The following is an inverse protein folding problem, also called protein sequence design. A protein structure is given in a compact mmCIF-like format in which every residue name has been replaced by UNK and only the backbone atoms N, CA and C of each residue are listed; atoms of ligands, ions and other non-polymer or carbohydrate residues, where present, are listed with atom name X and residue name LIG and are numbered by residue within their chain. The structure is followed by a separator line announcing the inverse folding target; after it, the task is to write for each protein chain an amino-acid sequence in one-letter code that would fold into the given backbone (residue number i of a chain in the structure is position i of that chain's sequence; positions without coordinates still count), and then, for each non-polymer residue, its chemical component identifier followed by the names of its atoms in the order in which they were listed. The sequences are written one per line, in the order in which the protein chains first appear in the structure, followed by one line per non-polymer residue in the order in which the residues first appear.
data_IF_060469142641
#
_entry.id   IF_060469142641
#
_cell.length_a   1.000
_cell.length_b   1.000
_cell.length_c   1.000
_cell.angle_alpha   90.00
_cell.angle_beta   90.00
_cell.angle_gamma   90.00
#
_symmetry.space_group_name_H-M   'P 1'
#
loop_
_entity.id
_entity.type
_entity.pdbx_description
1 polymer ?
#
# COMPACT_ATOMS: atom_id res chain seq x y z
N UNK A 1 13.55 14.05 9.92
CA UNK A 1 12.43 14.98 9.55
C UNK A 1 11.93 14.44 7.82
N UNK A 2 13.51 14.52 7.15
CA UNK A 2 13.18 13.99 5.71
C UNK A 2 12.50 12.75 5.23
N UNK A 3 12.68 12.02 6.10
CA UNK A 3 12.36 10.44 5.83
C UNK A 3 11.19 9.87 6.44
N UNK A 4 10.62 10.85 7.27
CA UNK A 4 9.26 10.58 7.73
C UNK A 4 8.22 11.40 6.56
N UNK A 5 8.61 12.21 5.92
CA UNK A 5 7.94 12.84 5.04
C UNK A 5 7.96 12.46 4.12
N UNK A 6 8.80 11.35 3.90
CA UNK A 6 8.80 10.79 2.34
C UNK A 6 8.23 9.26 2.71
N UNK A 7 8.07 8.80 3.96
CA UNK A 7 7.37 7.97 4.36
C UNK A 7 5.89 7.80 3.97
N UNK A 8 5.61 9.14 5.07
CA UNK A 8 3.73 9.51 5.23
C UNK A 8 3.77 9.70 3.34
N UNK A 9 4.33 10.37 2.47
CA UNK A 9 3.88 10.28 1.36
C UNK A 9 4.11 8.83 0.18
N UNK A 10 4.70 7.76 0.70
CA UNK A 10 4.33 6.66 0.15
C UNK A 10 3.42 6.08 0.25
N UNK A 11 3.07 6.14 1.84
CA UNK A 11 1.89 5.58 2.76
C UNK A 11 0.69 6.35 1.74
N UNK A 12 0.63 7.33 1.60
CA UNK A 12 -0.50 8.04 1.22
C UNK A 12 -0.95 7.59 -0.40
N UNK A 13 0.21 7.30 -1.09
CA UNK A 13 0.09 6.54 -2.77
C UNK A 13 -0.60 5.28 -2.59
N UNK A 14 0.26 4.74 -1.75
CA UNK A 14 -0.09 3.34 -1.24
C UNK A 14 -1.51 2.87 -1.25
N UNK A 15 -1.83 3.84 -0.09
CA UNK A 15 -3.43 3.75 0.45
C UNK A 15 -4.00 3.82 -0.67
N UNK A 16 -4.48 4.96 -1.59
CA UNK A 16 -4.87 5.38 -2.57
C UNK A 16 -4.84 4.63 -3.84
N UNK A 17 -3.97 3.47 -3.90
CA UNK A 17 -3.92 2.80 -5.12
C UNK A 17 -4.59 1.53 -4.60
N UNK A 18 -4.55 1.10 -3.07
CA UNK A 18 -5.20 -0.13 -2.63
C UNK A 18 -6.69 0.18 -2.67
N UNK A 19 -7.20 0.91 -2.54
CA UNK A 19 -8.79 2.02 -2.28
C UNK A 19 -9.17 1.65 -4.00
N UNK A 20 -8.22 1.94 -4.80
CA UNK A 20 -8.61 1.94 -6.55
C UNK A 20 -9.28 1.00 -6.48
N UNK A 21 -7.77 -0.07 -6.75
CA UNK A 21 -8.17 -1.35 -6.35
C UNK A 21 -9.45 -2.39 -6.09
N UNK A 22 -9.84 -1.94 -5.07
CA UNK A 22 -10.92 -2.47 -4.20
C UNK A 22 -11.77 -2.21 -4.94
N UNK A 23 -12.28 -0.94 -5.08
CA UNK A 23 -13.44 -0.15 -5.82
C UNK A 23 -13.33 -1.25 -7.14
N UNK A 24 -12.06 -1.10 -8.13
CA UNK A 24 -12.30 -1.98 -9.63
C UNK A 24 -12.77 -3.39 -9.13
N UNK A 25 -12.33 -4.31 -8.01
CA UNK A 25 -12.53 -5.43 -7.79
C UNK A 25 -14.16 -5.53 -7.38
N UNK A 26 -14.54 -4.36 -6.64
CA UNK A 26 -16.36 -4.51 -6.58
C UNK A 26 -17.44 -4.25 -7.72
N UNK A 27 -16.78 -3.27 -8.53
CA UNK A 27 -18.00 -2.75 -9.53
C UNK A 27 -17.36 -3.22 -10.89
N UNK A 28 -16.70 -4.89 -10.40
CA UNK A 28 -17.27 -5.19 -11.50
C UNK A 28 -16.72 -5.55 -12.94
N UNK A 29 -15.23 -5.00 -12.64
CA UNK A 29 -14.36 -3.85 -14.07
C UNK A 29 -13.61 -5.35 -13.97
N UNK A 30 -13.15 -6.66 -13.70
CA UNK A 30 -12.52 -7.51 -13.68
C UNK A 30 -13.19 -8.44 -14.18
N UNK A 31 -13.31 -8.65 -15.77
CA UNK A 31 -13.72 -9.07 -16.78
C UNK A 31 -13.01 -10.68 -16.91
N UNK A 32 -12.02 -11.27 -15.80
CA UNK A 32 -10.93 -12.52 -16.43
C UNK A 32 -10.85 -13.07 -14.59
N UNK A 33 -10.84 -13.90 -14.60
CA UNK A 33 -10.12 -14.82 -13.22
C UNK A 33 -8.58 -13.89 -13.21
N UNK A 34 -7.83 -14.38 -14.43
CA UNK A 34 -6.35 -13.73 -14.28
C UNK A 34 -6.68 -12.11 -13.95
N UNK A 35 -7.07 -11.33 -14.56
CA UNK A 35 -6.95 -10.24 -13.96
C UNK A 35 -7.37 -9.89 -12.88
N UNK A 36 -8.39 -10.32 -12.03
CA UNK A 36 -8.49 -10.61 -10.62
C UNK A 36 -7.58 -11.24 -9.95
N UNK A 37 -6.81 -12.32 -10.15
CA UNK A 37 -5.71 -13.18 -9.25
C UNK A 37 -4.44 -11.82 -9.76
N UNK A 38 -4.51 -11.31 -10.45
CA UNK A 38 -3.32 -9.82 -10.97
C UNK A 38 -3.41 -8.96 -9.83
N UNK A 39 -4.72 -8.56 -9.77
CA UNK A 39 -5.02 -6.83 -8.87
C UNK A 39 -5.13 -7.68 -7.70
N UNK A 40 -5.65 -8.70 -7.12
CA UNK A 40 -5.28 -9.06 -5.69
C UNK A 40 -3.87 -9.36 -4.83
N UNK A 41 -3.18 -10.12 -6.34
CA UNK A 41 -1.69 -9.98 -6.06
C UNK A 41 -1.09 -8.47 -5.70
N UNK A 42 -1.31 -7.73 -6.33
CA UNK A 42 -1.13 -6.23 -6.07
C UNK A 42 -1.13 -5.88 -4.70
N UNK A 43 -2.75 -6.21 -4.64
CA UNK A 43 -2.99 -5.54 -3.60
C UNK A 43 -2.10 -6.10 -2.02
N UNK A 44 -2.21 -7.37 -2.61
CA UNK A 44 -0.92 -8.13 -1.46
C UNK A 44 0.56 -7.52 -1.27
N UNK A 45 1.06 -7.44 -2.38
CA UNK A 45 2.02 -6.76 -2.68
C UNK A 45 1.99 -5.67 -1.47
N UNK A 46 1.17 -4.79 -2.03
CA UNK A 46 0.99 -2.99 -1.48
C UNK A 46 0.84 -3.52 -0.10
N UNK A 47 0.11 -4.46 0.98
CA UNK A 47 0.00 -4.21 1.97
C UNK A 47 0.91 -5.32 2.94
N UNK A 48 1.76 -5.89 2.10
CA UNK A 48 3.35 -6.13 2.74
C UNK A 48 4.08 -4.79 2.84
N UNK A 49 4.52 -4.11 1.83
CA UNK A 49 5.38 -2.97 1.64
C UNK A 49 4.53 -1.87 2.50
N UNK A 50 3.18 -1.35 2.48
CA UNK A 50 2.65 -0.33 3.71
C UNK A 50 3.42 -1.12 5.47
N UNK A 51 3.36 -2.29 5.43
CA UNK A 51 3.43 -3.11 6.79
C UNK A 51 4.97 -2.74 7.23
N UNK A 52 5.49 -2.80 6.03
CA UNK A 52 7.34 -2.61 6.34
C UNK A 52 7.54 -1.20 6.42
N UNK A 53 6.76 -0.10 5.78
CA UNK A 53 6.96 1.08 5.71
C UNK A 53 6.75 1.70 7.48
N UNK A 54 5.66 1.51 7.73
CA UNK A 54 5.32 1.25 9.41
C UNK A 54 6.01 1.07 10.22
N UNK A 55 6.62 -0.25 10.17
CA UNK A 55 7.65 -1.31 11.31
C UNK A 55 9.10 -0.07 11.16
N UNK A 56 9.51 0.81 9.67
CA UNK A 56 10.65 1.18 9.81
C UNK A 56 10.26 2.33 10.18
N UNK A 57 9.11 3.34 10.03
CA UNK A 57 9.01 4.62 10.70
C UNK A 57 8.96 4.57 12.18
N UNK A 58 8.36 3.19 12.96
CA UNK A 58 8.66 3.00 14.46
C UNK A 58 9.85 2.46 15.05
N UNK A 59 10.99 2.55 13.93
CA UNK A 59 12.27 2.31 14.65
C UNK A 59 12.96 3.64 14.30
N UNK A 60 12.56 4.65 13.48
CA UNK A 60 13.31 5.91 12.88
C UNK A 60 12.69 6.42 14.37
N UNK A 61 11.02 6.76 14.93
CA UNK A 61 10.92 7.28 15.93
C UNK A 61 11.72 7.03 17.24
N UNK A 62 12.08 5.52 17.22
CA UNK A 62 12.96 5.09 18.60
C UNK A 62 14.57 5.75 18.80
N UNK A 63 15.18 5.96 17.53
CA UNK A 63 16.37 6.53 17.13
C UNK A 63 16.43 7.99 17.27
N UNK A 64 15.07 8.58 17.57
CA UNK A 64 15.09 10.21 17.65
C UNK A 64 14.31 10.80 19.34
N UNK A 65 14.28 9.64 19.98
CA UNK A 65 14.01 10.01 21.65
C UNK A 65 15.61 9.39 22.33
#
# INVERSE_FOLDING_TARGET
MDSIVLAEYLLKDIRQRKKDFAESLVNGSIDTIENYRFTVGQVRGMTYVEDLIIAAMKGIELENE
#
